data_IF_544963931815
#
_entry.id   IF_544963931815
#
_cell.length_a   1.000
_cell.length_b   1.000
_cell.length_c   1.000
_cell.angle_alpha   90.00
_cell.angle_beta   90.00
_cell.angle_gamma   90.00
#
_symmetry.space_group_name_H-M   'P 1'
#
loop_
_entity.id
_entity.type
_entity.pdbx_description
1 polymer ?
#
# COMPACT_ATOMS: atom_id res chain seq x y z
N UNK A 1 12.26 -18.70 21.03
CA UNK A 1 12.09 -18.63 19.74
C UNK A 1 12.06 -16.87 19.51
N UNK A 2 12.46 -17.28 18.05
CA UNK A 2 12.03 -15.64 17.35
C UNK A 2 10.94 -15.24 17.27
N UNK A 3 10.36 -14.14 16.97
CA UNK A 3 9.31 -13.76 17.24
C UNK A 3 8.68 -13.34 15.77
N UNK A 4 7.45 -14.22 15.43
CA UNK A 4 6.90 -14.18 14.28
C UNK A 4 7.29 -13.59 13.02
N UNK A 5 7.43 -13.79 11.97
CA UNK A 5 7.69 -12.47 11.31
C UNK A 5 6.20 -11.75 10.72
N UNK A 6 6.24 -10.09 10.92
CA UNK A 6 4.77 -9.70 10.97
C UNK A 6 4.25 -10.11 9.44
N UNK A 7 2.82 -9.22 9.24
CA UNK A 7 2.13 -9.58 8.37
C UNK A 7 2.00 -8.08 7.26
N UNK A 8 2.35 -7.93 6.42
CA UNK A 8 1.91 -6.25 5.80
C UNK A 8 0.79 -6.86 4.51
N UNK A 9 -0.47 -5.87 4.63
CA UNK A 9 -1.17 -5.60 3.86
C UNK A 9 -1.06 -4.56 2.65
N UNK A 10 -1.27 -4.42 1.85
CA UNK A 10 -1.20 -3.24 0.34
C UNK A 10 -2.37 -3.99 -0.04
N UNK A 11 -2.38 -3.17 -1.12
CA UNK A 11 -3.73 -2.40 -1.88
C UNK A 11 -2.87 -3.56 -3.28
N UNK A 12 -3.75 -4.24 -3.76
CA UNK A 12 -3.48 -4.21 -5.65
C UNK A 12 -4.08 -3.55 -6.16
N UNK A 13 -3.09 -2.84 -7.43
CA UNK A 13 -3.45 -2.21 -8.18
C UNK A 13 -3.71 -2.80 -10.00
N UNK A 14 -4.59 -2.17 -10.54
CA UNK A 14 -4.60 -2.93 -11.91
C UNK A 14 -3.17 -3.09 -12.29
N UNK A 15 -3.26 -3.27 -13.42
CA UNK A 15 -1.46 -3.59 -14.30
C UNK A 15 -1.28 -2.53 -14.83
N UNK A 16 -2.15 -1.79 -15.99
CA UNK A 16 -1.91 0.08 -15.60
C UNK A 16 -1.23 0.99 -15.02
N UNK A 17 -2.12 0.61 -13.48
CA UNK A 17 -1.30 1.70 -12.51
C UNK A 17 -0.56 1.19 -11.97
N UNK A 18 0.05 -0.18 -11.74
CA UNK A 18 0.81 -1.01 -11.29
C UNK A 18 2.40 -0.69 -12.07
N UNK A 19 1.94 -0.92 -13.75
CA UNK A 19 3.13 -0.52 -14.56
C UNK A 19 3.78 1.25 -14.19
N UNK A 20 2.69 1.97 -14.19
CA UNK A 20 3.22 3.31 -14.49
C UNK A 20 3.56 3.77 -12.73
N UNK A 21 3.30 3.04 -11.90
CA UNK A 21 3.63 3.63 -10.44
C UNK A 21 5.32 3.00 -10.43
N UNK A 22 5.12 1.87 -10.79
CA UNK A 22 6.92 0.72 -10.97
C UNK A 22 7.84 1.16 -11.40
N UNK A 23 7.30 2.22 -12.84
CA UNK A 23 8.66 2.52 -14.09
C UNK A 23 8.69 3.98 -13.37
N UNK A 24 7.81 4.70 -12.47
CA UNK A 24 8.47 6.13 -11.44
C UNK A 24 9.49 5.98 -10.70
N UNK A 25 9.10 4.55 -9.71
CA UNK A 25 10.12 3.69 -8.66
C UNK A 25 11.26 3.95 -8.86
N UNK A 26 11.19 2.92 -10.41
CA UNK A 26 12.49 2.21 -11.31
C UNK A 26 13.37 3.56 -11.48
N UNK A 27 12.78 4.60 -11.64
CA UNK A 27 12.94 6.10 -12.50
C UNK A 27 13.70 7.00 -11.52
N UNK A 28 13.11 7.07 -10.14
CA UNK A 28 13.65 7.69 -9.08
C UNK A 28 14.18 7.82 -7.33
N UNK A 29 13.63 6.39 -7.59
CA UNK A 29 13.64 5.93 -6.02
C UNK A 29 15.55 4.99 -6.51
N UNK A 30 15.95 5.63 -5.28
CA UNK A 30 17.82 4.92 -5.21
C UNK A 30 17.89 3.00 -5.53
N UNK A 31 18.28 3.64 -6.46
CA UNK A 31 18.49 1.55 -6.90
C UNK A 31 18.88 0.53 -5.95
N UNK A 32 19.87 0.80 -5.36
CA UNK A 32 20.18 0.30 -4.17
C UNK A 32 19.34 -0.14 -2.76
N UNK A 33 18.36 0.51 -2.69
CA UNK A 33 17.71 0.80 -2.18
C UNK A 33 15.89 0.27 -2.57
N UNK A 34 15.57 -0.18 -3.73
CA UNK A 34 14.58 -0.22 -4.30
C UNK A 34 14.03 -1.68 -4.80
N UNK A 35 13.97 -2.32 -3.67
CA UNK A 35 13.71 -3.84 -3.38
C UNK A 35 12.26 -4.29 -3.66
N UNK A 36 11.40 -3.53 -3.38
CA UNK A 36 10.32 -3.39 -3.28
C UNK A 36 8.97 -2.88 -3.99
N UNK A 37 8.32 -3.57 -5.00
CA UNK A 37 7.65 -2.83 -6.27
C UNK A 37 6.58 -1.93 -5.22
N UNK A 38 6.15 -1.42 -6.55
CA UNK A 38 5.02 -0.22 -6.50
C UNK A 38 3.86 -1.04 -5.55
N UNK A 39 3.92 -0.13 -4.15
CA UNK A 39 2.77 -1.04 -3.20
C UNK A 39 2.22 0.40 -3.07
N UNK A 40 0.72 0.00 -2.28
CA UNK A 40 0.09 1.38 -1.39
C UNK A 40 -0.50 0.12 -0.04
N UNK A 41 0.38 0.70 0.95
CA UNK A 41 0.23 0.22 2.08
C UNK A 41 -0.88 -0.09 3.26
N UNK A 42 -1.58 -0.82 3.32
CA UNK A 42 -3.13 -0.64 4.21
C UNK A 42 -2.68 -0.99 5.75
N UNK A 43 -1.87 -1.86 5.61
CA UNK A 43 -1.23 -2.17 6.89
C UNK A 43 0.30 -2.78 7.19
N UNK A 44 0.88 -2.17 8.06
CA UNK A 44 2.44 -2.40 8.57
C UNK A 44 2.54 -3.66 9.13
N UNK A 45 2.04 -3.94 10.04
CA UNK A 45 1.94 -5.54 10.90
C UNK A 45 0.55 -5.76 11.01
N UNK A 46 0.35 -7.00 10.86
CA UNK A 46 -0.69 -7.66 11.25
C UNK A 46 -0.23 -9.02 11.85
N UNK A 47 -0.74 -9.75 12.45
CA UNK A 47 -0.33 -11.06 13.40
C UNK A 47 0.71 -12.08 12.63
N UNK A 48 1.58 -11.84 12.61
CA UNK A 48 2.51 -13.34 11.78
C UNK A 48 2.45 -14.77 12.33
N UNK A 49 1.61 -15.19 13.59
CA UNK A 49 1.98 -16.26 14.03
C UNK A 49 0.83 -17.13 13.74
N UNK A 50 -0.33 -17.01 12.96
CA UNK A 50 -0.99 -17.62 12.44
C UNK A 50 -1.19 -16.91 10.83
N UNK A 51 -0.54 -17.04 10.03
CA UNK A 51 -0.79 -16.02 8.31
C UNK A 51 -2.25 -16.83 7.48
N UNK A 52 -2.74 -18.28 8.09
CA UNK A 52 -3.69 -19.19 7.37
C UNK A 52 -5.19 -18.01 8.19
N UNK A 53 -5.51 -17.82 9.47
CA UNK A 53 -6.47 -17.29 9.86
C UNK A 53 -6.22 -15.58 9.59
N UNK A 54 -5.51 -14.69 9.57
CA UNK A 54 -5.00 -13.65 8.81
C UNK A 54 -6.12 -13.84 7.67
N UNK A 55 -5.59 -14.77 6.32
CA UNK A 55 -5.93 -14.62 4.72
C UNK A 55 -7.44 -15.00 4.96
N UNK A 56 -7.90 -16.28 5.89
CA UNK A 56 -9.03 -16.46 6.07
C UNK A 56 -9.86 -15.31 6.14
N UNK A 57 -9.72 -14.62 7.54
CA UNK A 57 -10.08 -13.22 8.11
C UNK A 57 -10.23 -12.77 6.74
N UNK A 58 -9.22 -11.69 6.26
CA UNK A 58 -9.30 -10.77 5.16
C UNK A 58 -10.08 -11.24 3.59
N UNK A 59 -9.84 -12.76 3.71
CA UNK A 59 -10.82 -12.85 2.43
C UNK A 59 -12.11 -13.01 2.51
N UNK A 60 -12.11 -13.21 3.92
CA UNK A 60 -14.00 -12.25 4.07
C UNK A 60 -14.56 -11.40 4.13
N UNK A 61 -13.50 -10.56 4.48
CA UNK A 61 -13.51 -9.37 4.33
C UNK A 61 -13.95 -8.82 3.05
N UNK A 62 -12.74 -9.33 2.26
CA UNK A 62 -12.40 -8.76 0.91
C UNK A 62 -13.91 -9.04 0.12
N UNK A 63 -14.01 -10.13 0.03
CA UNK A 63 -15.59 -10.84 -0.93
C UNK A 63 -16.72 -9.99 -0.47
N UNK A 64 -17.10 -9.44 0.83
CA UNK A 64 -17.92 -8.38 0.94
C UNK A 64 -17.78 -7.01 0.22
N UNK A 65 -16.44 -6.48 -0.13
CA UNK A 65 -16.70 -5.22 -1.01
C UNK A 65 -16.45 -5.56 -2.28
N UNK A 66 -17.13 -4.64 -2.85
CA UNK A 66 -16.87 -4.57 -4.23
C UNK A 66 -15.11 -3.92 -4.78
N UNK A 67 -14.75 -4.55 -5.45
CA UNK A 67 -13.54 -3.77 -6.34
C UNK A 67 -13.50 -2.27 -5.91
N UNK A 68 -13.19 -1.63 -5.26
CA UNK A 68 -12.79 -0.14 -5.13
C UNK A 68 -11.99 0.38 -6.29
N UNK A 69 -12.49 1.80 -6.93
CA UNK A 69 -12.14 2.59 -7.74
C UNK A 69 -10.74 3.70 -6.20
N UNK A 70 -9.86 3.77 -7.03
CA UNK A 70 -9.01 4.55 -6.27
C UNK A 70 -9.12 5.56 -6.96
N UNK A 71 -9.00 7.15 -6.77
CA UNK A 71 -8.53 8.29 -6.86
C UNK A 71 -7.07 8.03 -6.52
N UNK A 72 -6.35 8.86 -7.57
CA UNK A 72 -4.92 9.55 -7.47
C UNK A 72 -5.32 11.17 -7.58
N UNK A 73 -5.03 11.72 -6.45
CA UNK A 73 -5.18 12.98 -5.85
C UNK A 73 -4.40 14.30 -6.07
N UNK A 74 -2.88 13.40 -6.31
CA UNK A 74 -1.85 14.24 -6.08
C UNK A 74 -0.47 13.73 -5.90
N UNK A 75 0.27 14.90 -5.73
CA UNK A 75 2.08 14.40 -5.58
C UNK A 75 2.31 14.99 -4.22
N UNK A 76 2.84 14.69 -3.25
CA UNK A 76 3.14 14.73 -1.65
C UNK A 76 4.18 14.79 -1.48
N UNK A 77 5.11 15.96 -1.06
CA UNK A 77 6.29 15.84 -0.78
C UNK A 77 6.40 15.54 0.99
N UNK A 78 7.04 14.39 1.49
CA UNK A 78 7.45 13.83 2.26
C UNK A 78 8.68 14.12 3.07
N UNK A 79 9.35 15.06 2.72
CA UNK A 79 10.50 15.68 3.40
C UNK A 79 11.88 14.97 2.86
N UNK A 80 11.91 13.46 2.49
CA UNK A 80 13.37 13.14 2.28
C UNK A 80 12.37 12.16 0.65
N UNK A 81 11.79 12.12 0.22
CA UNK A 81 10.86 11.46 -0.75
C UNK A 81 9.94 12.08 -1.18
N UNK A 82 8.98 11.46 -2.11
CA UNK A 82 7.56 11.90 -3.21
C UNK A 82 7.33 10.93 -3.24
N UNK A 83 5.86 10.77 -2.75
CA UNK A 83 4.68 9.90 -3.52
C UNK A 83 3.35 10.29 -3.97
N UNK A 84 2.72 9.66 -4.54
CA UNK A 84 1.19 10.26 -5.21
C UNK A 84 0.15 9.25 -3.83
N UNK A 85 -0.76 10.02 -3.77
CA UNK A 85 -1.84 10.61 -2.80
C UNK A 85 -2.56 9.82 -3.56
N UNK A 86 -3.51 9.00 -2.61
CA UNK A 86 -4.63 8.14 -2.89
C UNK A 86 -5.74 8.53 -2.27
N UNK A 87 -7.23 8.08 -2.66
CA UNK A 87 -8.26 8.48 -1.78
C UNK A 87 -9.15 7.65 -2.51
N UNK A 88 -9.73 6.53 -1.51
CA UNK A 88 -11.29 5.95 -2.02
C UNK A 88 -11.85 5.99 -1.19
N UNK A 89 -13.51 6.22 -0.84
CA UNK A 89 -14.12 5.83 0.57
C UNK A 89 -14.46 4.22 0.92
N UNK A 90 -14.57 3.62 -0.33
CA UNK A 90 -14.93 2.12 -0.07
C UNK A 90 -13.91 1.06 0.39
N UNK A 91 -12.43 2.03 -0.12
CA UNK A 91 -11.01 1.26 0.26
C UNK A 91 -11.05 1.96 2.14
N UNK A 92 -11.38 2.74 2.15
CA UNK A 92 -11.38 3.65 3.87
C UNK A 92 -11.99 2.46 4.76
N UNK A 93 -13.26 2.21 4.12
CA UNK A 93 -14.31 1.06 4.59
C UNK A 93 -13.69 0.12 5.09
N UNK A 94 -13.35 -0.75 3.77
CA UNK A 94 -12.39 -1.91 4.38
C UNK A 94 -11.50 -1.93 4.82
N UNK A 95 -11.02 -0.87 4.82
CA UNK A 95 -9.59 -1.06 5.60
C UNK A 95 -9.61 -0.96 7.02
N UNK A 96 -11.21 -0.13 7.39
CA UNK A 96 -11.53 0.04 8.98
C UNK A 96 -12.46 -1.23 9.24
N UNK A 97 -12.72 -2.12 8.72
CA UNK A 97 -13.21 -3.60 9.06
C UNK A 97 -12.20 -4.32 9.03
N UNK A 98 -11.32 -4.73 8.28
CA UNK A 98 -9.88 -4.87 9.08
C UNK A 98 -9.36 -4.45 9.94
N UNK A 99 -9.46 -3.40 10.70
CA UNK A 99 -8.51 -2.79 11.43
C UNK A 99 -9.78 -3.16 12.90
N UNK A 100 -10.63 -3.42 12.39
CA UNK A 100 -11.94 -3.67 13.48
C UNK A 100 -11.50 -5.25 13.92
N UNK A 101 -11.15 -6.35 12.74
CA UNK A 101 -11.05 -7.51 12.89
C UNK A 101 -10.12 -7.70 13.97
N UNK A 102 -8.39 -7.10 13.47
CA UNK A 102 -7.77 -7.40 13.86
C UNK A 102 -6.99 -6.13 15.35
N UNK A 103 -8.15 -5.51 15.91
CA UNK A 103 -8.32 -4.36 17.05
C UNK A 103 -6.75 -4.55 17.83
N UNK A 104 -6.80 -6.16 18.73
CA UNK A 104 -5.89 -5.93 19.84
C UNK A 104 -4.58 -6.72 18.87
N UNK A 105 -4.78 -6.67 18.27
CA UNK A 105 -3.22 -6.65 17.27
C UNK A 105 -2.24 -5.47 16.77
N UNK A 106 -3.00 -4.54 16.26
CA UNK A 106 -2.24 -3.46 16.03
C UNK A 106 -1.81 -2.68 16.40
N UNK A 107 -0.39 -2.13 15.72
CA UNK A 107 0.40 -1.27 16.00
C UNK A 107 -0.21 0.39 16.43
N UNK A 108 0.70 1.53 17.03
CA UNK A 108 0.19 2.69 17.16
C UNK A 108 0.30 2.83 15.76
N UNK A 109 1.17 2.70 15.25
CA UNK A 109 1.24 3.15 13.40
C UNK A 109 0.29 2.95 12.71
N UNK A 110 -0.82 1.58 12.80
CA UNK A 110 -1.60 1.05 12.45
C UNK A 110 -3.08 1.49 12.70
N UNK A 111 -3.26 1.73 14.09
CA UNK A 111 -4.04 2.49 15.00
C UNK A 111 -4.49 4.32 14.45
N UNK A 112 -3.41 4.49 13.97
CA UNK A 112 -3.39 6.11 13.46
C UNK A 112 -3.91 6.77 12.13
N UNK A 113 -4.49 7.53 12.23
CA UNK A 113 -5.57 8.11 10.88
C UNK A 113 -4.83 7.53 9.46
N UNK A 114 -4.99 6.99 8.81
CA UNK A 114 -4.85 6.42 7.48
C UNK A 114 -4.73 7.68 5.84
N UNK A 115 -3.24 7.47 5.36
CA UNK A 115 -3.48 8.64 4.24
C UNK A 115 -2.98 7.76 3.23
N UNK A 116 -3.73 6.67 2.57
CA UNK A 116 -2.92 5.74 1.59
C UNK A 116 -2.30 6.67 0.42
N UNK A 117 -0.97 6.10 0.00
CA UNK A 117 0.01 6.63 -0.81
C UNK A 117 0.71 5.70 -1.76
N UNK A 118 1.08 6.11 -2.86
CA UNK A 118 2.36 5.32 -3.87
C UNK A 118 3.99 5.67 -3.38
N UNK A 119 4.43 5.03 -2.82
CA UNK A 119 5.84 5.93 -2.60
C UNK A 119 6.53 5.63 -3.81
N UNK A 120 6.87 6.98 -4.44
CA UNK A 120 7.72 6.93 -5.98
C UNK A 120 9.72 7.23 -5.37
N UNK A 121 9.92 8.15 -4.38
CA UNK A 121 11.25 8.19 -4.33
C UNK A 121 11.01 7.99 -2.64
N UNK A 122 12.40 7.80 -1.66
CA UNK A 122 12.60 7.84 -0.57
C UNK A 122 14.06 7.73 -0.18
N UNK A 123 14.32 8.26 0.92
CA UNK A 123 15.77 8.68 1.50
C UNK A 123 16.36 9.09 0.56
N UNK A 124 16.18 10.23 0.26
CA UNK A 124 17.34 10.93 -0.77
C UNK A 124 17.36 11.97 0.07
N UNK A 125 18.35 13.27 -0.26
CA UNK A 125 18.27 14.45 0.52
C UNK A 125 16.77 15.43 0.07
N UNK A 126 16.70 16.20 0.96
CA UNK A 126 15.41 16.98 1.02
C UNK A 126 15.47 17.62 -0.60
N UNK A 127 16.59 18.18 -0.86
CA UNK A 127 16.52 19.17 -2.26
C UNK A 127 16.52 18.42 -3.80
N UNK A 128 17.02 16.90 -3.56
CA UNK A 128 16.52 16.05 -4.35
C UNK A 128 15.07 15.57 -4.50
N UNK A 129 14.53 15.09 -3.43
CA UNK A 129 13.47 15.24 -3.36
C UNK A 129 12.36 16.50 -3.52
N UNK A 130 12.57 17.81 -3.53
CA UNK A 130 11.81 18.70 -3.57
C UNK A 130 11.98 18.87 -5.16
N UNK A 131 13.28 19.04 -5.59
CA UNK A 131 13.14 18.52 -6.81
C UNK A 131 12.02 18.31 -7.69
N UNK A 132 12.23 17.00 -7.41
CA UNK A 132 11.22 15.91 -7.95
C UNK A 132 10.05 16.20 -7.72
N UNK A 133 9.20 16.69 -6.65
CA UNK A 133 7.81 16.76 -6.08
C UNK A 133 7.94 17.75 -7.04
N UNK A 134 8.57 19.06 -7.48
CA UNK A 134 8.27 20.34 -8.14
C UNK A 134 7.94 19.57 -9.24
N UNK A 135 8.98 18.71 -10.14
CA UNK A 135 8.21 18.47 -11.59
C UNK A 135 7.29 17.77 -11.82
N UNK A 136 6.99 16.49 -10.64
CA UNK A 136 5.86 16.13 -11.06
C UNK A 136 4.66 16.54 -10.49
N UNK A 137 4.51 17.36 -10.04
CA UNK A 137 3.77 18.26 -9.31
C UNK A 137 3.21 18.97 -10.46
N UNK A 138 3.98 19.55 -11.45
CA UNK A 138 3.32 20.62 -12.56
C UNK A 138 2.88 20.23 -13.55
N UNK A 139 3.41 18.18 -14.01
CA UNK A 139 2.98 17.56 -14.64
C UNK A 139 1.35 16.46 -14.18
N UNK A 140 1.19 16.95 -13.23
CA UNK A 140 0.00 15.59 -12.65
C UNK A 140 -0.77 16.29 -12.95
N UNK A 141 -1.61 15.14 -13.46
CA UNK A 141 -3.47 15.31 -13.81
C UNK A 141 -3.87 14.05 -13.15
N UNK A 142 -5.03 14.62 -12.18
CA UNK A 142 -5.73 13.65 -11.49
C UNK A 142 -6.61 12.35 -12.43
N UNK A 143 -6.11 11.18 -11.75
CA UNK A 143 -6.23 9.95 -12.82
C UNK A 143 -7.39 8.69 -11.61
N UNK A 144 -7.89 7.85 -12.09
CA UNK A 144 -8.37 6.22 -11.57
C UNK A 144 -8.07 5.46 -11.51
N UNK A 145 -7.70 4.82 -11.09
CA UNK A 145 -7.63 2.76 -11.48
C UNK A 145 -8.55 2.11 -10.76
N UNK A 146 -8.80 0.86 -10.74
CA UNK A 146 -9.43 -0.28 -9.91
C UNK A 146 -8.65 -0.69 -9.07
N UNK A 147 -9.15 -1.04 -7.91
CA UNK A 147 -8.00 -1.74 -7.13
C UNK A 147 -8.82 -3.72 -7.12
N UNK A 148 -8.10 -5.08 -8.00
CA UNK A 148 -8.89 -5.83 -7.91
C UNK A 148 -8.76 -6.60 -6.68
N UNK A 149 -7.97 -6.36 -5.36
CA UNK A 149 -8.02 -6.99 -4.59
C UNK A 149 -6.46 -6.48 -3.64
N UNK A 150 -6.30 -7.57 -2.70
CA UNK A 150 -5.17 -7.17 -1.82
C UNK A 150 -3.97 -7.79 -2.07
N UNK A 151 -3.18 -8.01 -1.18
CA UNK A 151 -1.99 -8.82 -1.52
C UNK A 151 -1.28 -8.59 0.23
N UNK A 152 -1.45 -10.17 0.72
CA UNK A 152 -0.65 -10.26 2.36
C UNK A 152 0.47 -10.92 1.87
N UNK A 153 1.70 -9.94 2.57
CA UNK A 153 3.29 -9.96 2.41
C UNK A 153 3.48 -10.71 4.12
N UNK A 154 4.87 -11.24 4.32
CA UNK A 154 5.37 -11.69 5.47
C UNK A 154 6.46 -10.83 4.61
N UNK A 155 7.26 -9.64 6.19
CA UNK A 155 8.30 -9.51 6.20
C UNK A 155 9.35 -9.92 6.96
N UNK A 156 10.38 -10.00 6.19
CA UNK A 156 11.69 -10.83 6.30
C UNK A 156 12.58 -9.75 6.69
N UNK A 157 12.72 -8.58 7.39
CA UNK A 157 13.81 -7.95 7.83
C UNK A 157 13.87 -6.91 6.78
N UNK A 158 13.68 -6.36 5.30
CA UNK A 158 13.35 -6.09 4.44
C UNK A 158 13.02 -6.82 3.14
N UNK A 159 13.41 -7.86 2.72
CA UNK A 159 12.80 -8.57 1.50
C UNK A 159 11.19 -8.70 1.75
N UNK A 160 10.30 -8.86 1.14
CA UNK A 160 9.08 -9.32 0.82
C UNK A 160 8.84 -10.86 0.46
N UNK A 161 8.18 -11.56 1.09
CA UNK A 161 7.17 -13.11 0.72
C UNK A 161 5.73 -12.70 0.58
N UNK A 162 5.60 -13.16 -0.64
CA UNK A 162 4.17 -13.24 -1.09
C UNK A 162 3.74 -14.06 -0.17
N UNK A 163 2.59 -14.19 0.54
CA UNK A 163 1.53 -15.16 1.29
C UNK A 163 0.39 -15.39 0.54
N UNK A 164 -0.09 -14.40 0.61
CA UNK A 164 -1.82 -14.61 -0.60
C UNK A 164 -1.99 -13.12 -1.21
N UNK A 165 -2.57 -13.45 -2.52
CA UNK A 165 -3.27 -12.63 -3.40
C UNK A 165 -4.86 -12.73 -3.47
N UNK A 166 -5.86 -11.76 -2.62
CA UNK A 166 -6.98 -11.70 -2.29
C UNK A 166 -7.73 -11.06 -3.16
N UNK A 167 -8.67 -11.49 -3.85
CA UNK A 167 -9.47 -10.12 -4.66
C UNK A 167 -10.69 -9.69 -3.97
N UNK A 168 -11.23 -8.91 -4.20
CA UNK A 168 -12.44 -8.38 -4.00
C UNK A 168 -13.08 -8.68 -4.50
N UNK A 169 -14.50 -9.13 -4.31
CA UNK A 169 -15.91 -9.72 -4.54
C UNK A 169 -16.22 -8.46 -5.83
N UNK A 170 -17.22 -9.17 -6.62
CA UNK A 170 -17.61 -9.04 -7.78
C UNK A 170 -18.73 -7.97 -7.07
N UNK A 171 -19.11 -6.57 -7.18
CA UNK A 171 -20.32 -6.01 -7.14
C UNK A 171 -21.50 -7.21 -7.33
N UNK A 172 -22.65 -7.39 -6.30
CA UNK A 172 -23.78 -8.19 -7.10
C UNK A 172 -24.79 -6.50 -7.60
#
# INVERSE_FOLDING_TARGET
MPEPAPLILTLQMDEAAFATFNGLRRRHFPEALNHIPAHATLFHHLPGEDPAGVTETVTALARAQAAPEVAVTGVRFTGRGVAYALESDALSDFRQRVAAAFRDHLTAQDRQGWRPHVTVQNKVAPETARALHAALAQDFEPSHFRAPGVLLWRYLGGPWERVATIAFGDAA
#
